data_IF_078725073565
#
_entry.id   IF_078725073565
#
_cell.length_a   1.000
_cell.length_b   1.000
_cell.length_c   1.000
_cell.angle_alpha   90.00
_cell.angle_beta   90.00
_cell.angle_gamma   90.00
#
_symmetry.space_group_name_H-M   'P 1'
#
loop_
_entity.id
_entity.type
_entity.pdbx_description
1 polymer ?
#
# COMPACT_ATOMS: atom_id res chain seq x y z
N UNK A 1 8.12 -18.51 -15.61
CA UNK A 1 8.57 -18.85 -14.72
C UNK A 1 7.57 -17.69 -13.70
N UNK A 2 7.24 -17.92 -12.58
CA UNK A 2 5.92 -17.17 -12.08
C UNK A 2 6.93 -16.13 -11.16
N UNK A 3 6.72 -15.12 -11.11
CA UNK A 3 7.01 -13.97 -9.76
C UNK A 3 6.57 -13.08 -9.57
N UNK A 4 5.01 -13.95 -9.23
CA UNK A 4 3.86 -13.09 -8.82
C UNK A 4 3.71 -13.47 -7.18
N UNK A 5 5.25 -13.04 -6.56
CA UNK A 5 5.51 -13.36 -4.70
C UNK A 5 4.27 -12.43 -4.45
N UNK A 6 3.90 -11.73 -5.12
CA UNK A 6 2.97 -10.76 -4.32
C UNK A 6 1.54 -10.74 -4.91
N UNK A 7 1.21 -11.71 -5.97
CA UNK A 7 0.23 -11.63 -6.72
C UNK A 7 0.35 -11.00 -8.17
N UNK A 8 -1.16 -10.77 -8.78
CA UNK A 8 -1.46 -10.41 -9.72
C UNK A 8 -0.57 -9.03 -9.83
N UNK A 9 0.10 -8.09 -9.05
CA UNK A 9 0.64 -6.87 -9.39
C UNK A 9 1.90 -6.94 -8.86
N UNK A 10 2.99 -8.16 -8.85
CA UNK A 10 4.02 -8.12 -8.54
C UNK A 10 4.77 -7.06 -8.95
N UNK A 11 4.86 -6.56 -9.55
CA UNK A 11 6.24 -5.80 -10.43
C UNK A 11 5.60 -4.36 -10.15
N UNK A 12 4.52 -4.11 -9.59
CA UNK A 12 4.26 -2.55 -9.15
C UNK A 12 4.15 -2.62 -7.55
N UNK A 13 4.16 -3.88 -6.82
CA UNK A 13 4.88 -3.97 -5.39
C UNK A 13 6.50 -3.58 -4.92
N UNK A 14 6.86 -4.19 -6.02
CA UNK A 14 8.44 -4.28 -6.19
C UNK A 14 9.04 -3.00 -6.41
N UNK A 15 8.75 -2.47 -7.32
CA UNK A 15 8.62 -0.86 -7.52
C UNK A 15 8.64 -0.44 -6.26
N UNK A 16 7.29 -0.54 -5.49
CA UNK A 16 6.95 0.43 -4.53
C UNK A 16 8.16 0.12 -3.34
N UNK A 17 8.43 -1.16 -3.23
CA UNK A 17 9.14 -2.05 -2.28
C UNK A 17 10.58 -1.13 -2.65
N UNK A 18 10.95 -0.87 -3.76
CA UNK A 18 12.40 -0.23 -4.30
C UNK A 18 12.63 1.06 -3.21
N UNK A 19 11.34 1.98 -3.71
CA UNK A 19 11.06 2.86 -3.62
C UNK A 19 11.27 3.31 -2.13
N UNK A 20 10.55 2.34 -1.45
CA UNK A 20 10.63 2.66 0.21
C UNK A 20 12.16 2.64 0.73
N UNK A 21 13.02 1.73 0.23
CA UNK A 21 14.36 1.77 0.76
C UNK A 21 15.14 3.21 0.01
N UNK A 22 14.81 4.15 0.08
CA UNK A 22 14.90 4.94 -0.64
C UNK A 22 14.79 6.66 -0.29
N UNK A 23 13.50 6.14 1.07
CA UNK A 23 12.75 7.09 1.44
C UNK A 23 13.58 8.21 2.69
N UNK A 24 13.47 9.40 2.44
CA UNK A 24 14.21 9.95 3.57
C UNK A 24 13.23 10.42 4.67
N UNK A 25 14.03 11.13 5.89
CA UNK A 25 13.23 11.19 6.97
C UNK A 25 11.79 12.15 6.62
N UNK A 26 12.62 12.71 5.90
CA UNK A 26 11.07 13.91 5.59
C UNK A 26 9.59 12.92 4.92
N UNK A 27 9.89 12.45 4.01
CA UNK A 27 9.08 11.62 3.22
C UNK A 27 8.39 10.83 4.27
N UNK A 28 9.57 9.86 4.79
CA UNK A 28 8.10 8.80 6.11
C UNK A 28 7.87 10.06 7.10
N UNK A 29 7.41 10.97 6.93
CA UNK A 29 6.87 11.90 8.32
C UNK A 29 5.44 12.88 7.65
N UNK A 30 5.88 12.93 5.95
CA UNK A 30 4.74 13.36 5.41
C UNK A 30 3.37 11.83 5.50
N UNK A 31 4.59 10.93 4.57
CA UNK A 31 3.63 9.66 4.68
C UNK A 31 2.71 9.56 5.83
N UNK A 32 3.46 9.87 6.79
CA UNK A 32 2.44 9.64 8.51
C UNK A 32 1.44 10.59 7.98
N UNK A 33 2.11 11.64 8.20
CA UNK A 33 0.99 12.78 8.09
C UNK A 33 -0.25 12.18 7.77
N UNK A 34 0.15 12.36 6.14
CA UNK A 34 -1.18 12.08 5.08
C UNK A 34 -1.53 11.02 5.45
N UNK A 35 -1.08 9.79 6.25
CA UNK A 35 -2.35 9.10 6.76
C UNK A 35 -3.45 9.24 7.77
N UNK A 36 -3.02 10.11 8.68
CA UNK A 36 -3.53 10.59 9.62
C UNK A 36 -4.47 11.85 8.59
N UNK A 37 -4.52 12.41 8.07
CA UNK A 37 -4.84 13.13 7.77
C UNK A 37 -6.09 12.57 6.44
N UNK A 38 -6.22 11.51 6.07
CA UNK A 38 -7.11 10.62 5.66
C UNK A 38 -7.77 9.52 5.98
N UNK A 39 -7.60 9.58 7.25
CA UNK A 39 -8.45 8.62 8.32
C UNK A 39 -9.63 8.92 9.02
N UNK A 40 -10.88 8.37 7.76
CA UNK A 40 -12.13 8.76 8.37
C UNK A 40 -12.95 7.79 7.69
N UNK A 41 -14.13 7.87 7.73
CA UNK A 41 -15.07 6.88 7.44
C UNK A 41 -14.77 6.08 6.08
N UNK A 42 -14.31 6.91 5.21
CA UNK A 42 -14.94 6.00 3.52
C UNK A 42 -13.08 5.64 3.76
N UNK A 43 -12.01 6.34 4.37
CA UNK A 43 -10.88 5.35 4.03
C UNK A 43 -11.04 3.89 5.08
N UNK A 44 -11.54 4.41 6.56
CA UNK A 44 -11.87 3.11 7.14
C UNK A 44 -12.65 1.86 6.26
N UNK A 45 -13.73 2.29 5.66
CA UNK A 45 -14.61 1.31 4.96
C UNK A 45 -13.48 0.81 3.51
N UNK A 46 -12.65 1.46 3.20
CA UNK A 46 -11.97 1.32 1.98
C UNK A 46 -10.44 0.14 2.22
N UNK A 47 -10.29 0.11 3.76
CA UNK A 47 -9.51 -0.81 4.09
C UNK A 47 -10.71 -2.10 4.92
N UNK A 48 -11.35 -2.19 4.87
CA UNK A 48 -12.17 -2.90 5.40
C UNK A 48 -12.22 -3.89 4.51
N UNK A 49 -12.83 -3.59 3.66
CA UNK A 49 -13.49 -3.78 1.82
C UNK A 49 -11.81 -4.31 1.31
N UNK A 50 -10.63 -3.86 1.28
CA UNK A 50 -9.22 -4.19 1.06
C UNK A 50 -8.95 -5.78 1.91
N UNK A 51 -8.87 -5.64 3.43
CA UNK A 51 -8.86 -6.84 4.15
C UNK A 51 -9.44 -8.45 4.03
N UNK A 52 -10.95 -7.56 3.53
CA UNK A 52 -11.85 -8.60 3.09
C UNK A 52 -11.43 -9.09 1.77
N UNK A 53 -11.28 -8.47 0.81
CA UNK A 53 -10.06 -8.57 -0.21
C UNK A 53 -9.19 -9.73 -0.44
N UNK A 54 -8.13 -9.60 0.80
CA UNK A 54 -7.19 -10.40 0.90
C UNK A 54 -7.82 -11.69 1.37
N UNK A 55 -8.59 -11.61 2.50
CA UNK A 55 -9.04 -12.90 2.65
C UNK A 55 -9.59 -13.84 1.69
N UNK A 56 -10.59 -13.47 0.79
CA UNK A 56 -11.28 -13.85 0.04
C UNK A 56 -10.80 -14.48 -0.92
N UNK A 57 -9.76 -13.84 -1.61
CA UNK A 57 -8.71 -14.19 -2.75
C UNK A 57 -7.48 -15.00 -2.25
N UNK A 58 -7.71 -15.62 -0.98
CA UNK A 58 -6.29 -16.03 -0.76
C UNK A 58 -4.82 -15.56 -1.09
N UNK A 59 -4.99 -14.11 -0.06
CA UNK A 59 -4.10 -13.55 -0.82
C UNK A 59 -2.89 -13.03 0.75
N UNK A 60 -3.48 -14.23 1.83
CA UNK A 60 -2.31 -13.39 3.11
C UNK A 60 -1.13 -14.17 2.82
N UNK A 61 -0.70 -15.24 2.22
CA UNK A 61 0.64 -15.44 1.80
C UNK A 61 1.52 -14.14 0.66
N UNK A 62 0.76 -13.67 0.20
CA UNK A 62 1.43 -12.07 -1.01
C UNK A 62 1.54 -11.23 0.69
N UNK A 63 0.46 -10.67 1.54
CA UNK A 63 0.75 -9.86 2.13
C UNK A 63 1.80 -10.03 3.24
N UNK A 64 1.83 -11.45 3.66
CA UNK A 64 3.08 -11.93 4.72
C UNK A 64 4.20 -11.79 4.02
N UNK A 65 4.24 -11.95 2.76
CA UNK A 65 5.83 -11.99 2.20
C UNK A 65 6.33 -10.05 1.77
N UNK A 66 5.05 -9.87 2.15
CA UNK A 66 5.72 -7.87 1.78
C UNK A 66 6.23 -7.44 3.10
N UNK A 67 5.91 -7.97 4.33
CA UNK A 67 6.35 -7.72 5.78
C UNK A 67 7.50 -8.36 5.98
N UNK A 68 7.92 -9.76 5.33
CA UNK A 68 8.97 -10.08 6.10
C UNK A 68 10.37 -9.08 5.76
N UNK A 69 10.25 -8.02 5.79
CA UNK A 69 11.75 -7.39 5.57
C UNK A 69 11.34 -6.30 6.73
N UNK A 70 12.93 -5.53 6.78
CA UNK A 70 12.92 -4.57 8.01
C UNK A 70 11.61 -3.79 8.07
N UNK A 71 10.89 -3.96 9.28
CA UNK A 71 9.78 -3.37 9.58
C UNK A 71 9.85 -2.04 10.24
N UNK A 72 10.98 -1.35 9.58
CA UNK A 72 11.42 0.23 10.12
C UNK A 72 10.04 1.41 10.09
N UNK A 73 10.32 2.15 9.85
CA UNK A 73 9.20 3.55 9.89
C UNK A 73 8.97 3.85 8.45
N UNK A 74 10.13 3.43 7.62
CA UNK A 74 9.57 3.63 6.26
C UNK A 74 8.49 1.99 5.61
N UNK A 75 8.44 1.11 6.42
CA UNK A 75 7.47 -0.09 6.32
C UNK A 75 6.26 0.74 6.35
N UNK A 76 6.47 1.17 7.85
CA UNK A 76 4.90 1.30 8.30
C UNK A 76 4.51 2.49 7.10
N UNK A 77 5.07 3.46 7.09
CA UNK A 77 4.36 4.77 6.32
C UNK A 77 3.80 4.12 4.95
N UNK A 78 4.43 3.14 4.04
CA UNK A 78 3.94 2.55 2.89
C UNK A 78 3.25 1.67 2.82
N UNK A 79 2.88 0.54 3.82
CA UNK A 79 2.41 -0.40 4.07
C UNK A 79 0.84 -0.72 3.53
N UNK A 80 0.16 0.99 3.81
CA UNK A 80 -1.14 0.90 3.44
C UNK A 80 -0.64 0.91 2.05
N UNK A 81 -0.11 1.42 0.56
CA UNK A 81 -0.03 1.48 -0.41
C UNK A 81 0.05 0.69 -0.91
N UNK A 82 1.28 -0.60 -0.13
CA UNK A 82 1.54 -2.12 -0.57
C UNK A 82 -0.03 -2.78 -0.46
N UNK A 83 -0.66 -2.29 0.55
CA UNK A 83 -2.13 -3.05 0.57
C UNK A 83 -3.11 -3.14 -0.43
N UNK A 84 -2.90 -1.26 -0.53
CA UNK A 84 -4.00 -0.90 -2.12
C UNK A 84 -3.85 -1.62 -3.14
N UNK A 85 -1.79 -1.97 -3.43
CA UNK A 85 -1.83 -2.87 -4.60
C UNK A 85 -2.32 -4.07 -4.49
N UNK A 86 -1.88 -4.67 -3.80
CA UNK A 86 -2.75 -6.40 -3.53
C UNK A 86 -3.46 -6.71 -4.17
N UNK A 87 -4.46 -5.64 -3.88
CA UNK A 87 -5.91 -5.92 -4.12
C UNK A 87 -6.73 -4.67 -5.12
N UNK A 88 -5.57 -4.13 -6.04
CA UNK A 88 -5.87 -3.40 -7.11
C UNK A 88 -7.15 -4.11 -8.03
N UNK A 89 -6.85 -4.85 -8.51
CA UNK A 89 -8.08 -5.61 -9.25
C UNK A 89 -9.46 -5.95 -8.38
N UNK A 90 -9.49 -6.22 -7.33
CA UNK A 90 -10.16 -6.74 -6.47
C UNK A 90 -11.47 -5.55 -5.92
N UNK A 91 -10.92 -4.98 -5.36
CA UNK A 91 -11.78 -3.22 -4.49
C UNK A 91 -12.33 -2.67 -5.81
N UNK A 92 -12.94 -1.45 -5.84
CA UNK A 92 -13.33 -0.51 -7.05
C UNK A 92 -12.06 0.41 -6.87
N UNK A 93 -12.14 0.93 -8.06
CA UNK A 93 -11.61 1.98 -8.26
C UNK A 93 -11.15 3.22 -7.51
N UNK A 94 -12.68 3.40 -6.86
CA UNK A 94 -12.39 4.54 -5.71
C UNK A 94 -12.13 4.40 -4.72
N UNK A 95 -12.39 2.33 -4.19
CA UNK A 95 -11.43 2.20 -2.90
C UNK A 95 -10.14 2.44 -3.04
N UNK A 96 -9.55 1.62 -4.15
CA UNK A 96 -8.00 2.04 -4.42
C UNK A 96 -7.51 3.44 -4.06
N UNK A 97 -8.30 4.58 -4.82
CA UNK A 97 -7.92 5.56 -4.86
C UNK A 97 -7.68 6.32 -3.25
N UNK A 98 -8.92 5.75 -2.43
CA UNK A 98 -9.04 6.11 -1.02
C UNK A 98 -7.74 5.38 -0.52
N UNK A 99 -7.17 4.51 -0.67
CA UNK A 99 -6.28 4.07 0.00
C UNK A 99 -4.98 4.42 -0.21
N UNK A 100 -4.58 4.54 -1.82
CA UNK A 100 -3.30 4.76 -2.72
C UNK A 100 -3.30 6.31 -2.16
N UNK A 101 -4.26 6.98 -1.98
CA UNK A 101 -3.94 8.64 -2.58
C UNK A 101 -3.02 9.30 -1.36
N UNK A 102 -2.97 8.67 0.34
CA UNK A 102 -2.01 9.34 0.91
C UNK A 102 -0.44 9.08 0.06
N UNK A 103 0.08 7.79 -0.32
CA UNK A 103 1.52 7.64 -0.66
C UNK A 103 1.08 8.45 -2.02
N UNK A 104 0.32 8.65 -3.05
CA UNK A 104 0.79 9.32 -4.31
C UNK A 104 0.79 10.93 -4.11
N UNK A 105 -0.05 11.53 -3.03
CA UNK A 105 0.08 12.63 -2.75
C UNK A 105 1.48 13.38 -2.18
N UNK A 106 2.49 12.76 -1.74
CA UNK A 106 3.66 12.70 -1.13
C UNK A 106 4.36 12.32 -2.28
N UNK A 107 4.59 11.07 -2.84
CA UNK A 107 5.80 10.86 -3.94
C UNK A 107 5.21 10.89 -5.43
N UNK A 108 4.26 11.52 -5.65
CA UNK A 108 4.03 11.72 -6.83
C UNK A 108 3.60 13.67 -7.04
N UNK A 109 3.99 14.48 -6.23
CA UNK A 109 3.25 15.23 -6.39
C UNK A 109 4.11 16.36 -7.71
N UNK A 110 3.45 16.71 -7.99
CA UNK A 110 4.06 17.61 -9.63
C UNK A 110 3.60 18.79 -9.38
N UNK A 111 4.93 19.34 -10.26
CA UNK A 111 5.31 21.01 -9.84
C UNK A 111 4.64 21.70 -10.89
#
# INVERSE_FOLDING_TARGET
VSDQKYGPQTAEIESLIAKIATLTDEQVQALEAAWYAAWDDAWNAALDSALDAIWNASLNDALDATWEGDLDSSWNAARYAILALLVRDIITPEQFEVLYDPWKSVMEVKR
#
